data_IF_205134995364
#
_entry.id   IF_205134995364
#
_cell.length_a   1.000
_cell.length_b   1.000
_cell.length_c   1.000
_cell.angle_alpha   90.00
_cell.angle_beta   90.00
_cell.angle_gamma   90.00
#
_symmetry.space_group_name_H-M   'P 1'
#
loop_
_entity.id
_entity.type
_entity.pdbx_description
1 polymer ?
#
# COMPACT_ATOMS: atom_id res chain seq x y z
N UNK A 1 -2.09 16.74 15.16
CA UNK A 1 -1.13 17.70 14.33
C UNK A 1 -2.02 18.45 13.20
N UNK A 2 -1.67 19.87 13.24
CA UNK A 2 -2.28 21.12 12.56
C UNK A 2 -2.28 20.29 10.69
N UNK A 3 -3.53 19.97 10.12
CA UNK A 3 -3.07 19.76 8.67
C UNK A 3 -2.79 21.32 8.04
N UNK A 4 -1.48 21.08 6.82
CA UNK A 4 -1.42 22.09 5.99
C UNK A 4 -2.19 22.39 5.40
N UNK A 5 -2.87 23.82 5.38
CA UNK A 5 -3.84 24.29 4.48
C UNK A 5 -4.29 23.99 3.09
N UNK A 6 -2.93 23.76 2.62
CA UNK A 6 -2.88 23.46 0.84
C UNK A 6 -2.47 22.41 0.51
N UNK A 7 -3.04 21.30 1.82
CA UNK A 7 -2.44 19.91 1.54
C UNK A 7 -4.30 19.55 1.24
N UNK A 8 -4.29 18.55 0.23
CA UNK A 8 -5.51 17.97 -0.28
C UNK A 8 -5.36 16.56 0.02
N UNK A 9 -6.32 15.87 0.68
CA UNK A 9 -5.89 14.55 0.96
C UNK A 9 -6.88 13.86 0.20
N UNK A 10 -6.80 12.78 -0.73
CA UNK A 10 -7.94 11.99 -1.51
C UNK A 10 -7.82 10.82 -1.30
N UNK A 11 -9.07 10.34 -0.25
CA UNK A 11 -9.16 8.78 -0.45
C UNK A 11 -9.17 7.78 -1.83
N UNK A 12 -7.79 6.70 -2.07
CA UNK A 12 -8.25 6.22 -3.07
C UNK A 12 -8.87 4.57 -3.18
N UNK A 13 -8.74 4.47 -1.62
CA UNK A 13 -9.15 3.27 -1.26
C UNK A 13 -10.31 2.84 -1.76
N UNK A 14 -10.50 1.75 -2.64
CA UNK A 14 -11.87 1.20 -2.58
C UNK A 14 -11.66 -0.46 -2.36
N UNK A 15 -13.27 -0.87 -1.88
CA UNK A 15 -13.57 -2.13 -1.85
C UNK A 15 -13.10 -3.17 -2.89
N UNK A 16 -12.67 -4.06 -2.55
CA UNK A 16 -12.59 -5.65 -3.55
C UNK A 16 -11.28 -5.16 -4.50
N UNK A 17 -10.34 -4.17 -4.25
CA UNK A 17 -9.38 -3.76 -4.94
C UNK A 17 -8.48 -4.28 -4.74
N UNK A 18 -7.96 -5.58 -5.37
CA UNK A 18 -6.06 -6.09 -4.48
C UNK A 18 -5.06 -5.57 -5.71
N UNK A 19 -4.35 -6.10 -5.35
CA UNK A 19 -2.90 -5.76 -6.56
C UNK A 19 -2.41 -6.39 -7.19
N UNK A 20 -2.93 -7.41 -7.40
CA UNK A 20 -3.59 -8.32 -8.96
C UNK A 20 -4.52 -7.39 -9.99
N UNK A 21 -5.47 -6.48 -8.96
CA UNK A 21 -5.89 -6.04 -10.38
C UNK A 21 -5.61 -4.30 -10.35
N UNK A 22 -5.71 -3.82 -9.92
CA UNK A 22 -4.75 -2.53 -9.78
C UNK A 22 -3.49 -2.46 -10.30
N UNK A 23 -2.47 -3.61 -10.41
CA UNK A 23 -1.36 -3.59 -11.54
C UNK A 23 -1.58 -3.33 -12.67
N UNK A 24 -2.89 -3.45 -13.13
CA UNK A 24 -3.18 -3.33 -14.95
C UNK A 24 -3.36 -1.93 -14.99
N UNK A 25 -3.16 -1.22 -15.95
CA UNK A 25 -3.49 0.22 -16.33
C UNK A 25 -5.13 0.75 -16.58
N UNK A 26 -5.42 -0.39 -17.14
CA UNK A 26 -6.67 -0.34 -17.37
C UNK A 26 -7.97 -0.72 -16.45
N UNK A 27 -7.64 -1.07 -15.34
CA UNK A 27 -8.31 -1.24 -14.03
C UNK A 27 -9.21 -0.18 -14.07
N UNK A 28 -10.74 0.04 -14.33
CA UNK A 28 -11.28 0.82 -13.14
C UNK A 28 -11.11 1.73 -12.20
N UNK A 29 -10.56 0.70 -11.18
CA UNK A 29 -9.95 1.25 -10.32
C UNK A 29 -9.32 3.33 -10.38
N UNK A 30 -8.08 3.06 -11.54
CA UNK A 30 -8.33 4.10 -11.07
C UNK A 30 -8.79 5.30 -12.17
N UNK A 31 -10.01 4.31 -12.94
CA UNK A 31 -10.85 6.03 -13.18
C UNK A 31 -11.78 6.32 -12.04
N UNK A 32 -11.78 5.52 -11.02
CA UNK A 32 -12.18 5.85 -10.03
C UNK A 32 -11.52 6.83 -9.12
N UNK A 33 -10.48 6.70 -9.07
CA UNK A 33 -9.21 7.71 -8.26
C UNK A 33 -9.42 9.01 -8.98
N UNK A 34 -9.65 8.88 -10.32
CA UNK A 34 -9.40 10.17 -10.96
C UNK A 34 -10.83 11.16 -10.82
N UNK A 35 -11.75 10.17 -10.78
CA UNK A 35 -13.28 10.94 -10.10
C UNK A 35 -12.84 11.32 -8.89
N UNK A 36 -12.42 11.04 -7.70
CA UNK A 36 -12.48 10.85 -6.46
C UNK A 36 -11.45 12.30 -6.43
N UNK A 37 -10.19 12.54 -7.59
CA UNK A 37 -9.53 13.83 -7.42
C UNK A 37 -10.25 14.92 -8.08
N UNK A 38 -10.70 14.82 -9.18
CA UNK A 38 -11.30 15.75 -9.69
C UNK A 38 -12.92 16.83 -8.53
N UNK A 39 -13.68 15.51 -7.83
CA UNK A 39 -14.37 15.79 -6.81
C UNK A 39 -13.73 16.62 -5.49
N UNK A 40 -12.63 16.34 -5.78
CA UNK A 40 -11.96 17.09 -4.34
C UNK A 40 -11.35 18.56 -4.96
N UNK A 41 -11.47 18.69 -6.34
CA UNK A 41 -11.02 20.01 -6.94
C UNK A 41 -9.59 19.86 -7.26
N UNK A 42 -9.17 18.94 -7.32
CA UNK A 42 -7.94 18.79 -7.61
C UNK A 42 -7.38 18.07 -9.30
N UNK A 43 -6.35 17.90 -9.62
CA UNK A 43 -6.38 17.37 -11.16
C UNK A 43 -4.92 16.14 -10.95
N UNK A 44 -5.24 15.46 -11.99
CA UNK A 44 -3.59 14.24 -11.94
C UNK A 44 -2.68 14.99 -12.43
N UNK A 45 -2.28 16.34 -12.28
CA UNK A 45 -0.87 17.03 -12.60
C UNK A 45 -0.57 17.72 -10.81
N UNK A 46 -1.39 17.57 -10.27
CA UNK A 46 -1.27 17.89 -8.67
C UNK A 46 -0.70 16.80 -7.57
N UNK A 47 -1.18 15.70 -8.05
CA UNK A 47 -0.82 14.83 -7.20
C UNK A 47 0.94 14.75 -7.04
N UNK A 48 0.95 14.68 -5.99
CA UNK A 48 3.00 14.87 -5.70
C UNK A 48 3.21 13.14 -4.71
N UNK A 49 2.13 12.63 -3.79
CA UNK A 49 2.88 12.06 -3.00
C UNK A 49 1.65 10.74 -3.15
N UNK A 50 1.66 9.62 -2.75
CA UNK A 50 1.01 8.39 -2.73
C UNK A 50 1.10 7.67 -1.36
N UNK A 51 0.54 7.03 -0.57
CA UNK A 51 0.61 6.23 0.61
C UNK A 51 -0.64 4.84 -0.15
N UNK A 52 0.43 3.87 -0.39
CA UNK A 52 -0.36 2.47 -0.69
C UNK A 52 0.21 1.36 -0.13
N UNK A 53 -1.00 0.61 0.51
CA UNK A 53 -1.14 -0.60 1.58
C UNK A 53 -1.96 -1.50 0.51
N UNK A 54 -1.37 -2.32 0.05
CA UNK A 54 -2.17 -3.46 -0.91
C UNK A 54 -2.02 -4.93 -0.59
N UNK A 55 -2.40 -5.92 -0.87
CA UNK A 55 -2.40 -7.31 -0.93
C UNK A 55 -2.76 -8.11 -1.92
N UNK A 56 -3.20 -9.31 -2.40
CA UNK A 56 -3.92 -10.02 -2.90
C UNK A 56 -5.22 -10.81 -2.01
N UNK A 57 -5.76 -11.34 -2.60
CA UNK A 57 -6.91 -11.83 -1.97
C UNK A 57 -6.70 -13.49 -2.06
N UNK A 58 -6.88 -14.22 -1.35
CA UNK A 58 -6.60 -15.90 -1.51
C UNK A 58 -5.85 -16.06 -1.50
N UNK A 59 -4.43 -15.83 -1.58
CA UNK A 59 -3.75 -16.44 -1.53
C UNK A 59 -3.36 -17.73 -1.56
N UNK A 60 -3.10 -18.50 -2.17
CA UNK A 60 -2.19 -20.11 -2.06
C UNK A 60 -1.06 -20.76 -2.53
N UNK A 61 0.14 -19.05 -2.57
CA UNK A 61 1.21 -19.86 -3.27
C UNK A 61 1.98 -19.89 -1.56
N UNK A 62 3.08 -20.47 -1.74
CA UNK A 62 3.88 -20.75 -0.11
C UNK A 62 5.30 -19.54 -0.55
N UNK A 63 5.96 -19.34 0.64
CA UNK A 63 7.19 -18.40 0.44
C UNK A 63 7.77 -18.98 -0.22
N UNK A 64 8.83 -18.16 -1.07
CA UNK A 64 9.22 -16.61 -1.46
C UNK A 64 7.72 -16.29 -2.64
N UNK A 65 7.28 -17.50 -3.52
CA UNK A 65 6.30 -17.24 -4.83
C UNK A 65 5.47 -16.29 -4.48
N UNK A 66 4.62 -16.26 -3.27
CA UNK A 66 3.29 -14.74 -3.30
C UNK A 66 3.77 -13.74 -2.97
N UNK A 67 5.02 -13.79 -1.58
CA UNK A 67 5.94 -12.39 -1.84
C UNK A 67 6.50 -11.62 -3.08
N UNK A 68 7.14 -12.53 -3.89
CA UNK A 68 7.36 -12.36 -5.32
C UNK A 68 6.55 -11.64 -6.10
N UNK A 69 5.61 -12.52 -5.86
CA UNK A 69 4.36 -12.08 -7.14
C UNK A 69 3.92 -10.71 -6.40
N UNK A 70 3.65 -10.36 -5.04
CA UNK A 70 3.20 -9.12 -4.90
C UNK A 70 4.19 -7.84 -5.04
N UNK A 71 5.41 -8.40 -5.03
CA UNK A 71 6.25 -7.47 -5.31
C UNK A 71 6.52 -6.87 -6.65
N UNK A 72 6.19 -7.77 -7.82
CA UNK A 72 6.32 -7.43 -9.11
C UNK A 72 4.65 -6.81 -9.71
N UNK A 73 3.72 -6.98 -8.80
CA UNK A 73 2.13 -6.29 -9.18
C UNK A 73 2.84 -4.92 -8.45
N UNK A 74 3.65 -4.57 -6.94
CA UNK A 74 3.86 -3.49 -6.88
C UNK A 74 4.70 -2.39 -7.57
N UNK A 75 5.70 -3.19 -8.65
CA UNK A 75 6.97 -2.58 -9.22
C UNK A 75 5.49 -1.87 -10.44
N UNK A 76 4.62 -2.83 -10.84
CA UNK A 76 3.58 -2.71 -12.35
C UNK A 76 2.73 -1.17 -11.32
N UNK A 77 2.31 -1.16 -10.37
CA UNK A 77 1.39 -0.12 -9.68
C UNK A 77 2.29 0.65 -9.66
N UNK A 78 3.57 0.88 -9.12
CA UNK A 78 4.72 2.08 -9.01
C UNK A 78 4.72 3.07 -10.43
N UNK A 79 4.87 2.25 -11.43
CA UNK A 79 5.08 2.55 -12.88
C UNK A 79 4.07 3.06 -13.68
N UNK A 80 2.93 2.78 -12.88
CA UNK A 80 1.39 3.37 -13.26
C UNK A 80 1.47 4.58 -12.38
N UNK A 81 1.03 4.80 -11.46
CA UNK A 81 1.41 5.86 -10.83
C UNK A 81 2.18 7.02 -11.26
N UNK A 82 3.47 6.65 -11.51
CA UNK A 82 4.76 7.73 -12.46
C UNK A 82 3.83 8.36 -13.73
N UNK A 83 3.59 7.18 -14.69
CA UNK A 83 2.38 7.59 -15.81
C UNK A 83 1.51 8.40 -15.47
N UNK A 84 0.74 8.02 -14.73
CA UNK A 84 -0.67 8.75 -14.39
C UNK A 84 -0.59 10.12 -14.02
N UNK A 85 0.21 10.25 -12.68
CA UNK A 85 0.35 11.29 -11.90
C UNK A 85 1.49 11.91 -12.74
N UNK A 86 2.35 12.79 -13.24
CA UNK A 86 3.84 12.90 -13.99
C UNK A 86 4.17 13.84 -12.62
N UNK A 87 3.48 14.52 -12.02
CA UNK A 87 4.29 15.10 -11.23
C UNK A 87 4.36 14.45 -9.48
N UNK A 88 4.01 13.04 -9.25
CA UNK A 88 4.14 12.40 -8.22
C UNK A 88 5.87 12.46 -7.84
N UNK A 89 6.17 12.15 -6.74
CA UNK A 89 7.33 12.40 -6.37
C UNK A 89 8.01 11.46 -5.31
N UNK A 90 7.22 10.96 -4.34
CA UNK A 90 7.54 10.08 -3.46
C UNK A 90 6.22 9.10 -3.51
N UNK A 91 6.01 7.86 -3.04
CA UNK A 91 5.15 6.77 -3.04
C UNK A 91 5.80 5.89 -1.51
N UNK A 92 5.05 5.83 -0.69
CA UNK A 92 5.11 5.50 0.72
C UNK A 92 4.58 4.44 0.79
N UNK A 93 4.90 3.21 0.70
CA UNK A 93 4.34 1.82 1.07
C UNK A 93 4.41 1.28 2.48
N UNK A 94 3.19 0.59 2.51
CA UNK A 94 2.77 0.04 3.85
C UNK A 94 2.50 -1.59 4.00
N UNK A 95 3.39 -2.22 4.71
CA UNK A 95 2.78 -3.75 5.13
C UNK A 95 1.42 -3.44 5.24
N UNK A 96 0.74 -5.07 5.62
CA UNK A 96 -0.16 -5.53 5.75
C UNK A 96 -0.64 -5.69 7.47
N UNK A 97 -1.22 -5.00 8.27
CA UNK A 97 -1.94 -5.27 9.74
C UNK A 97 -1.58 -6.72 9.73
N UNK A 98 -1.62 -7.58 11.21
CA UNK A 98 -2.11 -8.82 11.98
C UNK A 98 -2.70 -9.70 10.97
N UNK A 99 -2.59 -10.64 10.10
CA UNK A 99 -3.62 -11.38 9.67
C UNK A 99 -3.60 -12.49 10.35
N UNK A 100 -3.61 -13.10 11.71
CA UNK A 100 -3.55 -14.07 12.64
C UNK A 100 -5.48 -14.19 13.07
N UNK A 101 -6.12 -12.99 12.74
CA UNK A 101 -7.42 -12.67 13.23
C UNK A 101 -8.44 -13.48 12.18
N UNK A 102 -8.01 -13.65 10.97
CA UNK A 102 -8.42 -13.72 9.46
C UNK A 102 -9.68 -14.69 9.69
N UNK A 103 -10.99 -14.35 9.98
CA UNK A 103 -11.57 -16.44 9.67
C UNK A 103 -11.86 -15.99 8.01
N UNK A 104 -11.30 -15.64 7.09
CA UNK A 104 -11.92 -15.60 5.44
C UNK A 104 -9.86 -15.86 5.25
N UNK A 105 -10.28 -16.18 4.05
CA UNK A 105 -8.87 -16.57 2.83
C UNK A 105 -8.60 -15.30 2.64
N UNK A 106 -9.03 -14.02 2.99
CA UNK A 106 -8.50 -12.92 2.18
C UNK A 106 -7.57 -12.40 1.83
N UNK A 107 -6.83 -12.19 3.55
CA UNK A 107 -5.23 -12.17 3.57
C UNK A 107 -4.98 -12.38 5.07
N UNK A 108 -4.93 -13.96 5.24
CA UNK A 108 -4.55 -14.53 6.73
C UNK A 108 -3.23 -14.20 6.51
N UNK A 109 -2.38 -15.24 8.10
CA UNK A 109 -1.10 -15.35 8.10
C UNK A 109 -1.01 -16.66 6.98
N UNK A 110 0.41 -17.13 6.54
CA UNK A 110 1.35 -16.03 7.00
C UNK A 110 1.48 -15.01 5.97
N UNK A 111 0.57 -14.36 4.32
CA UNK A 111 0.28 -14.26 4.37
C UNK A 111 0.10 -12.03 4.42
N UNK A 112 -0.21 -12.25 5.25
CA UNK A 112 0.15 -11.00 5.74
C UNK A 112 1.41 -10.25 6.47
N UNK A 113 1.98 -10.89 7.07
CA UNK A 113 3.75 -10.68 7.42
C UNK A 113 4.58 -10.97 5.98
N UNK A 114 4.18 -11.96 4.63
CA UNK A 114 4.78 -12.21 3.62
C UNK A 114 4.59 -10.70 2.78
N UNK A 115 3.53 -10.00 2.94
CA UNK A 115 3.82 -8.58 2.08
C UNK A 115 4.87 -7.50 2.57
N UNK A 116 5.53 -7.55 3.92
CA UNK A 116 6.24 -6.85 4.24
C UNK A 116 7.52 -7.34 3.04
N UNK A 117 7.93 -8.69 3.06
CA UNK A 117 8.85 -8.77 2.15
C UNK A 117 8.59 -8.28 0.69
N UNK A 118 7.15 -8.39 0.13
CA UNK A 118 7.26 -7.59 -1.30
C UNK A 118 7.32 -6.11 -0.84
N UNK A 119 7.13 -5.23 -0.18
CA UNK A 119 7.66 -4.31 -0.08
C UNK A 119 9.01 -3.70 0.31
N UNK A 120 9.89 -4.27 1.13
CA UNK A 120 11.19 -4.17 1.11
C UNK A 120 12.21 -4.63 0.24
N UNK A 121 11.35 -5.53 -0.89
CA UNK A 121 12.21 -6.16 -2.08
C UNK A 121 11.85 -5.32 -3.68
N UNK A 122 10.63 -4.34 -3.35
CA UNK A 122 10.05 -3.21 -3.74
C UNK A 122 11.54 -2.22 -4.26
N UNK A 123 11.39 -1.80 -2.76
CA UNK A 123 12.34 -0.68 -2.22
C UNK A 123 13.88 -1.01 -2.70
N UNK A 124 14.15 -2.19 -2.03
CA UNK A 124 16.04 -2.58 -2.18
C UNK A 124 16.40 -2.07 -3.55
N UNK A 125 15.01 -3.17 -4.08
CA UNK A 125 15.45 -2.87 -6.10
C UNK A 125 15.71 -1.38 -6.73
N UNK A 126 14.70 0.04 -6.10
CA UNK A 126 15.06 0.73 -6.57
C UNK A 126 16.27 1.32 -5.91
N UNK A 127 16.97 1.21 -4.75
CA UNK A 127 18.07 1.31 -3.67
C UNK A 127 19.32 0.75 -4.94
N UNK A 128 19.03 -0.44 -5.46
CA UNK A 128 20.04 -1.01 -5.97
C UNK A 128 20.52 -0.37 -7.46
N UNK A 129 19.17 0.72 -8.02
CA UNK A 129 19.61 1.15 -9.23
C UNK A 129 19.43 0.69 -10.19
N UNK A 130 18.16 -0.45 -10.34
CA UNK A 130 17.08 -1.03 -10.86
C UNK A 130 16.93 0.02 -12.10
N UNK A 131 17.08 0.45 -13.29
CA UNK A 131 16.48 1.35 -14.04
C UNK A 131 15.26 1.02 -14.37
N UNK A 132 14.25 0.01 -14.20
CA UNK A 132 13.13 -0.10 -14.72
C UNK A 132 12.31 0.80 -13.69
N UNK A 133 12.88 1.09 -12.42
CA UNK A 133 12.35 2.02 -11.56
C UNK A 133 12.85 3.14 -11.02
N UNK A 134 13.72 3.73 -12.19
CA UNK A 134 13.93 4.65 -11.22
C UNK A 134 13.53 5.97 -11.14
N UNK A 135 13.77 7.06 -10.31
CA UNK A 135 13.28 8.11 -10.18
C UNK A 135 13.61 9.10 -9.93
N UNK A 136 14.95 9.64 -10.54
CA UNK A 136 15.51 10.86 -11.36
C UNK A 136 15.90 10.28 -12.61
N UNK A 137 16.68 11.88 -12.70
CA UNK A 137 17.08 12.08 -14.27
C UNK A 137 15.66 12.63 -15.77
N UNK A 138 16.28 12.63 -16.57
CA UNK A 138 15.38 13.00 -17.21
C UNK A 138 14.38 12.38 -17.58
N UNK A 139 14.28 11.32 -17.32
CA UNK A 139 13.01 10.63 -17.76
C UNK A 139 12.35 9.17 -16.37
N UNK A 140 11.95 9.73 -15.74
CA UNK A 140 12.04 8.78 -14.29
C UNK A 140 10.65 7.96 -14.65
N UNK A 141 11.54 6.67 -14.18
CA UNK A 141 10.23 5.92 -14.38
C UNK A 141 9.12 5.08 -13.16
N UNK A 142 9.32 5.82 -12.23
CA UNK A 142 8.71 5.26 -11.05
C UNK A 142 8.75 6.80 -10.12
N UNK A 143 7.74 7.14 -9.16
CA UNK A 143 8.04 7.76 -8.20
C UNK A 143 9.27 7.12 -7.18
N UNK A 144 9.82 8.21 -5.88
CA UNK A 144 11.13 7.56 -5.09
C UNK A 144 9.82 6.70 -4.38
N UNK A 145 10.62 5.44 -4.01
CA UNK A 145 9.74 4.06 -3.15
C UNK A 145 10.27 4.26 -1.39
N UNK A 146 9.87 4.96 -0.65
CA UNK A 146 9.83 4.49 0.55
C UNK A 146 8.52 3.81 1.31
N UNK A 147 9.85 3.45 2.45
CA UNK A 147 8.84 2.91 3.60
C UNK A 147 7.59 3.37 4.40
N UNK A 148 6.75 3.28 3.87
CA UNK A 148 5.55 3.65 4.49
C UNK A 148 5.30 3.34 5.89
N UNK A 149 4.33 3.55 7.17
CA UNK A 149 4.66 2.25 8.37
C UNK A 149 4.04 1.31 8.41
N UNK A 150 5.45 0.54 8.71
CA UNK A 150 5.04 -0.84 9.05
C UNK A 150 4.03 -1.41 9.78
N UNK A 151 3.22 -1.96 9.37
CA UNK A 151 2.14 -1.85 10.07
C UNK A 151 2.10 -3.33 10.83
N UNK A 152 2.77 -4.41 10.35
CA UNK A 152 2.78 -6.23 10.98
C UNK A 152 2.87 -5.90 12.60
N UNK A 153 2.79 -6.70 13.40
CA UNK A 153 3.45 -7.25 14.71
C UNK A 153 2.20 -8.66 14.88
N UNK A 154 2.87 -8.86 15.70
CA UNK A 154 2.78 -10.83 15.99
C UNK A 154 1.26 -10.37 17.05
N UNK A 155 0.24 -10.34 16.74
CA UNK A 155 -0.85 -10.17 17.52
C UNK A 155 -0.76 -9.63 18.30
N UNK A 156 -0.92 -9.89 19.59
CA UNK A 156 -0.99 -9.15 20.98
C UNK A 156 0.97 -10.03 21.59
N UNK A 157 1.91 -10.01 20.57
CA UNK A 157 3.41 -9.88 20.97
C UNK A 157 3.61 -8.62 20.70
N UNK A 158 3.81 -7.72 21.65
CA UNK A 158 4.49 -6.12 21.40
C UNK A 158 6.05 -6.43 20.87
N UNK A 159 5.44 -5.58 19.60
CA UNK A 159 6.46 -4.79 18.85
C UNK A 159 7.56 -4.12 19.64
N UNK A 160 8.71 -3.85 19.23
CA UNK A 160 10.04 -2.55 19.79
C UNK A 160 8.64 -1.00 20.58
N UNK A 161 8.29 -0.56 18.99
CA UNK A 161 7.68 0.33 19.67
C UNK A 161 6.20 0.14 20.41
N UNK A 162 5.72 -0.35 20.72
CA UNK A 162 4.87 -1.00 21.90
C UNK A 162 3.50 -1.50 21.07
N UNK A 163 3.74 -1.44 19.54
CA UNK A 163 2.21 -1.86 18.39
C UNK A 163 1.62 -3.31 19.05
N UNK A 164 0.47 -3.51 19.21
CA UNK A 164 -0.13 -4.49 18.95
C UNK A 164 -1.39 -4.80 18.32
N UNK A 165 -1.34 -5.77 17.80
CA UNK A 165 -2.92 -5.71 17.67
C UNK A 165 -3.58 -6.53 18.27
N UNK A 166 -5.09 -6.62 18.78
CA UNK A 166 -6.19 -7.13 19.00
C UNK A 166 -6.91 -7.61 18.29
N UNK A 167 -7.96 -8.36 18.66
CA UNK A 167 -9.39 -9.13 17.76
C UNK A 167 -10.04 -7.85 17.15
N UNK A 168 -10.31 -7.02 18.56
CA UNK A 168 -11.04 -5.71 18.55
C UNK A 168 -10.38 -4.76 17.46
N UNK A 169 -9.46 -4.92 16.98
CA UNK A 169 -8.82 -4.05 15.55
C UNK A 169 -9.24 -3.93 14.91
N UNK A 170 -9.92 -5.72 14.73
CA UNK A 170 -10.29 -6.00 13.30
C UNK A 170 -12.17 -5.94 13.42
N UNK A 171 -12.57 -6.11 11.94
CA UNK A 171 -14.05 -6.41 12.12
C UNK A 171 -14.29 -7.71 12.15
N UNK A 172 -15.60 -8.34 12.17
CA UNK A 172 -15.66 -9.54 12.23
C UNK A 172 -14.56 -10.85 11.06
N UNK A 173 -14.82 -9.92 10.44
CA UNK A 173 -13.74 -11.10 9.39
C UNK A 173 -12.32 -11.04 9.85
N UNK A 174 -11.97 -10.36 10.80
CA UNK A 174 -10.80 -10.39 10.75
C UNK A 174 -9.08 -9.68 10.61
N UNK A 175 -10.08 -9.32 9.37
CA UNK A 175 -9.19 -8.62 8.46
C UNK A 175 -9.26 -6.83 8.05
N UNK A 176 -10.22 -6.76 7.69
CA UNK A 176 -10.24 -5.39 7.50
C UNK A 176 -10.27 -4.69 9.16
N UNK A 177 -9.85 -3.28 9.27
CA UNK A 177 -9.84 -2.67 10.58
C UNK A 177 -10.90 -2.24 11.19
N UNK A 178 -11.48 -2.04 12.25
CA UNK A 178 -12.33 -1.54 12.92
C UNK A 178 -11.95 -0.05 13.44
N UNK A 179 -12.67 0.41 14.01
CA UNK A 179 -12.35 2.12 13.96
C UNK A 179 -11.35 1.70 15.05
N UNK A 180 -10.92 1.09 16.24
CA UNK A 180 -9.08 1.25 16.58
C UNK A 180 -8.36 1.21 15.88
N UNK A 181 -8.63 -0.21 15.00
CA UNK A 181 -7.54 -0.46 13.65
C UNK A 181 -6.76 0.64 13.45
N UNK A 182 -8.34 1.23 12.85
CA UNK A 182 -8.03 2.52 11.67
C UNK A 182 -7.19 3.86 12.64
N UNK A 183 -7.48 3.94 13.68
CA UNK A 183 -6.91 5.12 14.31
C UNK A 183 -5.27 4.14 15.03
N UNK A 184 -4.76 3.45 15.34
CA UNK A 184 -3.85 2.93 15.37
C UNK A 184 -3.23 3.23 13.78
N UNK A 185 -3.47 2.47 12.93
CA UNK A 185 -2.86 2.83 11.80
C UNK A 185 -2.36 4.42 11.31
N UNK A 186 -3.44 5.33 11.77
CA UNK A 186 -3.53 6.56 11.35
C UNK A 186 -2.06 7.30 12.57
N UNK A 187 -1.94 6.71 13.63
CA UNK A 187 -1.22 7.28 14.80
C UNK A 187 0.42 6.62 13.88
N UNK A 188 0.45 5.76 13.27
CA UNK A 188 1.57 5.77 12.54
C UNK A 188 2.03 6.39 11.27
N UNK A 189 0.82 6.97 10.45
CA UNK A 189 1.49 7.79 9.84
C UNK A 189 1.60 9.38 10.35
#
# INVERSE_FOLDING_TARGET
RTKNPKLVIVDGAQGGQTAAIISNPAANFWSVIDQRLTAAGVTRQQVQVAWVKEANASPTQSFPTHALELQSQFEAIALILKSRYPSIKIAYWASRTYGGYATTALNPEPYAYEAGFAVKWLIEKQINRDTSLSYSGSNPRAPWLAWGPYLWADGMIARGDGLIWQCGDFQSDGTHPSNSGRLKVAQLL
#
